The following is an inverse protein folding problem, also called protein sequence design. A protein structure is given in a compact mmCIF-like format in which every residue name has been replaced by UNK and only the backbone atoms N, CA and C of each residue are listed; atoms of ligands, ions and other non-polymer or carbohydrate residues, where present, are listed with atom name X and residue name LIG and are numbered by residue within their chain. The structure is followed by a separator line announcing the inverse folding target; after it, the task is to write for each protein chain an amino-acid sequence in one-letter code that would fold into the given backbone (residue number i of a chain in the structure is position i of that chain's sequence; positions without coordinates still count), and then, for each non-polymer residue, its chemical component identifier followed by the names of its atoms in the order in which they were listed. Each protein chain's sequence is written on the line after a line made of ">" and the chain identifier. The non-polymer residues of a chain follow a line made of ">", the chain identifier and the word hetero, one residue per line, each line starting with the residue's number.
data_IF_636048263523
#
_entry.id   IF_636048263523
#
_cell.length_a   1.000
_cell.length_b   1.000
_cell.length_c   1.000
_cell.angle_alpha   90.00
_cell.angle_beta   90.00
_cell.angle_gamma   90.00
#
_symmetry.space_group_name_H-M   'P 1'
#
loop_
_entity.id
_entity.type
_entity.pdbx_description
1 polymer ?
#
# COMPACT_ATOMS: atom_id res chain seq x y z
N UNK A 1 9.82 52.14 6.54
CA UNK A 1 8.96 51.00 6.60
C UNK A 1 8.84 50.03 5.35
N UNK A 2 9.88 48.89 5.98
CA UNK A 2 10.17 47.96 4.88
C UNK A 2 9.04 47.52 4.30
N UNK A 3 8.66 47.01 3.31
CA UNK A 3 7.64 46.25 2.93
C UNK A 3 8.43 45.12 2.34
N UNK A 4 8.08 43.65 3.94
CA UNK A 4 7.97 42.52 3.47
C UNK A 4 7.15 42.56 2.39
N UNK A 5 7.75 42.24 0.69
CA UNK A 5 7.19 41.39 -0.35
C UNK A 5 6.59 40.09 0.68
N UNK A 6 5.46 39.87 0.48
CA UNK A 6 4.89 38.52 0.70
C UNK A 6 5.49 37.34 -0.32
N UNK A 7 5.55 36.25 -0.17
CA UNK A 7 5.31 35.15 -1.59
C UNK A 7 4.15 35.75 -2.25
N UNK A 8 4.37 35.84 -3.28
CA UNK A 8 2.83 35.96 -4.35
C UNK A 8 3.21 33.96 -4.88
N UNK A 9 2.47 33.38 -4.18
CA UNK A 9 1.14 32.20 -4.27
C UNK A 9 1.29 32.05 -5.45
N UNK A 10 2.10 30.72 -6.36
CA UNK A 10 2.51 30.49 -7.60
C UNK A 10 1.32 30.41 -8.06
N UNK A 11 0.51 30.54 -9.22
CA UNK A 11 -0.49 30.50 -10.32
C UNK A 11 -0.54 29.18 -10.59
N UNK A 12 -1.48 28.44 -11.14
CA UNK A 12 -1.32 26.86 -11.69
C UNK A 12 -2.11 27.19 -12.98
N UNK A 13 -1.28 26.22 -13.77
CA UNK A 13 -1.30 26.27 -15.17
C UNK A 13 -1.86 25.12 -15.66
N UNK A 14 -3.05 24.97 -16.82
CA UNK A 14 -2.95 23.52 -16.93
C UNK A 14 -2.48 23.32 -18.17
N UNK A 15 -2.52 22.15 -18.85
CA UNK A 15 -1.72 22.15 -20.22
C UNK A 15 -3.67 21.90 -20.65
N UNK A 16 -3.79 22.58 -22.44
CA UNK A 16 -4.96 22.43 -22.87
C UNK A 16 -4.19 21.96 -23.95
N UNK A 17 -3.55 22.36 -25.13
CA UNK A 17 -3.42 22.27 -25.93
C UNK A 17 -3.88 23.23 -26.93
N UNK A 18 -5.07 23.95 -26.60
CA UNK A 18 -5.60 25.41 -27.35
C UNK A 18 -4.78 25.86 -28.72
N UNK A 19 -3.19 25.98 -27.84
CA UNK A 19 -2.73 27.06 -29.30
C UNK A 19 -2.30 26.01 -30.13
N UNK A 20 -0.72 25.80 -30.11
CA UNK A 20 -0.68 24.68 -31.24
C UNK A 20 -0.39 23.48 -30.77
N UNK A 21 -0.44 23.32 -29.61
CA UNK A 21 -1.01 21.83 -29.02
C UNK A 21 0.76 21.39 -28.74
N UNK A 22 1.77 22.27 -28.88
CA UNK A 22 3.16 21.49 -29.30
C UNK A 22 4.22 22.72 -28.25
N UNK A 23 4.31 23.76 -28.25
CA UNK A 23 5.18 24.66 -27.33
C UNK A 23 4.75 25.03 -26.12
N UNK A 24 5.50 24.83 -25.43
CA UNK A 24 5.50 25.17 -23.98
C UNK A 24 5.43 26.48 -23.45
N UNK A 25 6.35 27.48 -24.61
CA UNK A 25 5.91 28.76 -24.34
C UNK A 25 5.13 29.30 -24.56
N UNK A 26 4.09 28.78 -25.53
CA UNK A 26 3.02 29.54 -26.24
C UNK A 26 1.74 29.61 -24.76
N UNK A 27 1.71 31.00 -24.47
CA UNK A 27 0.08 30.97 -23.60
C UNK A 27 -1.32 30.53 -23.80
N UNK A 28 -1.35 30.70 -25.31
CA UNK A 28 -2.60 29.75 -25.72
C UNK A 28 -2.57 28.12 -24.88
N UNK A 29 -1.81 27.71 -25.22
CA UNK A 29 -1.58 26.15 -24.74
C UNK A 29 -1.53 26.08 -23.38
N UNK A 30 -1.81 26.79 -22.51
CA UNK A 30 -2.29 26.66 -21.01
C UNK A 30 -3.90 27.47 -20.41
N UNK A 31 -4.23 26.62 -19.59
CA UNK A 31 -5.89 27.71 -19.11
C UNK A 31 -5.28 28.00 -17.61
N UNK A 32 -5.48 29.18 -17.67
CA UNK A 32 -4.38 30.21 -16.22
C UNK A 32 -4.00 31.73 -16.66
N UNK A 33 -3.67 32.49 -16.27
CA UNK A 33 -2.95 33.50 -16.11
C UNK A 33 -1.54 33.92 -15.18
N UNK A 34 -0.25 33.41 -16.44
CA UNK A 34 0.80 33.12 -15.40
C UNK A 34 1.35 34.64 -14.55
N UNK A 35 2.03 34.28 -14.01
CA UNK A 35 2.45 35.22 -13.24
C UNK A 35 3.20 36.39 -13.86
N UNK A 36 3.28 37.83 -13.95
CA UNK A 36 3.60 38.59 -14.82
C UNK A 36 2.66 38.66 -16.63
N UNK A 37 1.61 37.87 -16.66
CA UNK A 37 0.86 37.93 -17.73
C UNK A 37 1.31 37.21 -19.22
N UNK A 38 2.52 36.36 -18.77
CA UNK A 38 3.60 35.99 -19.86
C UNK A 38 4.00 34.64 -19.52
N UNK A 39 4.02 33.58 -19.93
CA UNK A 39 5.13 32.78 -19.98
C UNK A 39 6.56 33.01 -20.05
N UNK A 40 7.35 33.00 -18.67
CA UNK A 40 8.88 33.36 -19.31
C UNK A 40 9.69 32.03 -19.05
N UNK A 41 9.95 31.21 -20.03
CA UNK A 41 11.16 30.11 -19.90
C UNK A 41 12.35 30.37 -19.13
N UNK A 42 12.69 31.28 -19.36
CA UNK A 42 14.00 31.42 -18.21
C UNK A 42 13.98 31.89 -17.01
N UNK A 43 12.19 32.03 -16.38
CA UNK A 43 12.04 32.84 -15.05
C UNK A 43 10.80 31.93 -14.60
N UNK A 44 10.16 30.42 -14.74
CA UNK A 44 9.01 29.99 -14.39
C UNK A 44 9.19 29.89 -12.92
N UNK A 45 8.17 30.68 -12.41
CA UNK A 45 8.09 30.61 -10.90
C UNK A 45 6.30 30.45 -10.28
N UNK A 46 6.02 29.99 -11.49
CA UNK A 46 4.06 28.88 -11.25
C UNK A 46 4.60 27.56 -11.35
N UNK A 47 3.30 26.78 -11.26
CA UNK A 47 3.04 25.27 -11.27
C UNK A 47 2.27 25.58 -12.83
N UNK A 48 2.56 24.66 -13.59
CA UNK A 48 2.74 24.01 -14.97
C UNK A 48 1.99 22.70 -14.28
N UNK A 49 0.49 22.24 -14.49
CA UNK A 49 0.31 21.23 -14.98
C UNK A 49 -0.20 20.57 -16.48
N UNK A 50 0.70 19.34 -16.49
CA UNK A 50 0.46 18.21 -17.42
C UNK A 50 -0.16 17.27 -17.45
N UNK A 51 -1.64 16.65 -17.43
CA UNK A 51 -2.32 15.68 -17.26
C UNK A 51 -3.05 14.78 -18.11
N UNK A 52 -2.63 15.67 -19.55
CA UNK A 52 -3.13 15.00 -20.70
C UNK A 52 -2.06 14.79 -21.64
N UNK A 53 -2.55 13.50 -22.63
CA UNK A 53 -1.13 12.88 -23.51
C UNK A 53 -1.10 14.54 -24.55
N UNK A 54 0.00 14.67 -24.59
CA UNK A 54 0.60 15.95 -25.21
C UNK A 54 2.29 15.76 -25.72
N UNK A 55 2.70 15.60 -26.66
CA UNK A 55 3.82 15.63 -27.18
C UNK A 55 4.47 17.08 -27.24
N UNK A 56 5.13 17.65 -26.39
CA UNK A 56 5.85 19.37 -25.82
C UNK A 56 7.12 19.11 -26.66
N UNK A 57 7.34 19.85 -27.37
CA UNK A 57 8.72 20.21 -27.96
C UNK A 57 8.97 21.72 -27.25
N UNK A 58 10.44 22.13 -26.66
CA UNK A 58 10.87 23.27 -26.82
C UNK A 58 11.86 23.21 -27.12
N UNK A 59 12.33 24.46 -27.38
CA UNK A 59 14.42 24.66 -27.91
C UNK A 59 14.61 25.30 -27.03
N UNK A 60 14.09 26.57 -26.19
CA UNK A 60 14.61 26.94 -24.98
C UNK A 60 14.66 25.92 -23.47
N UNK A 61 15.45 26.55 -22.91
CA UNK A 61 15.55 25.80 -21.24
C UNK A 61 14.03 25.98 -20.58
N UNK A 62 14.17 25.58 -20.04
CA UNK A 62 12.56 25.64 -18.67
C UNK A 62 13.36 25.84 -17.62
N UNK A 63 13.60 27.16 -17.15
CA UNK A 63 14.04 27.23 -15.76
C UNK A 63 13.00 27.66 -14.63
N UNK A 64 12.78 26.59 -13.73
CA UNK A 64 11.96 26.56 -12.88
C UNK A 64 12.84 27.23 -12.06
N UNK A 65 12.01 28.12 -11.18
CA UNK A 65 12.53 28.91 -9.89
C UNK A 65 12.21 28.49 -8.70
N UNK A 66 12.35 29.41 -7.51
CA UNK A 66 11.38 28.97 -6.22
C UNK A 66 9.91 29.28 -6.25
N UNK A 67 9.48 28.63 -5.89
CA UNK A 67 8.01 28.20 -6.31
C UNK A 67 7.37 28.02 -7.02
N UNK A 68 8.59 28.12 -8.63
CA UNK A 68 7.98 27.15 -9.52
C UNK A 68 7.68 25.48 -9.81
N UNK A 69 6.78 25.00 -10.33
CA UNK A 69 6.68 23.64 -10.24
C UNK A 69 6.17 23.45 -11.67
N UNK A 70 6.73 21.77 -12.19
CA UNK A 70 6.07 20.94 -13.15
C UNK A 70 5.51 19.79 -12.64
N UNK A 71 4.32 19.64 -12.74
CA UNK A 71 3.41 18.43 -12.31
C UNK A 71 2.94 17.66 -13.93
N UNK A 72 3.10 16.66 -13.89
CA UNK A 72 2.81 15.85 -14.99
C UNK A 72 2.41 14.56 -14.65
N UNK A 73 1.66 14.00 -15.47
CA UNK A 73 0.49 12.27 -15.26
C UNK A 73 0.61 11.83 -16.60
N UNK A 74 0.70 12.87 -17.26
CA UNK A 74 0.93 12.01 -19.22
C UNK A 74 2.07 13.10 -20.12
N UNK A 75 1.95 12.51 -21.22
CA UNK A 75 2.65 12.94 -22.52
C UNK A 75 4.10 12.99 -21.71
N UNK A 76 4.68 14.08 -23.06
CA UNK A 76 6.19 14.23 -23.30
C UNK A 76 6.78 15.59 -23.64
N UNK A 77 7.86 15.87 -22.49
CA UNK A 77 8.40 16.91 -22.80
C UNK A 77 9.72 16.70 -23.22
N UNK A 78 9.97 17.11 -24.37
CA UNK A 78 11.49 16.99 -24.77
C UNK A 78 12.21 18.86 -25.28
N UNK A 79 13.07 18.49 -24.12
CA UNK A 79 14.20 19.78 -24.46
C UNK A 79 15.59 19.32 -24.60
N UNK A 80 15.97 17.98 -25.28
CA UNK A 80 17.20 17.25 -25.32
C UNK A 80 18.31 18.16 -25.77
N UNK A 81 17.50 18.47 -27.27
CA UNK A 81 18.37 19.32 -28.01
C UNK A 81 18.42 21.23 -27.65
N UNK A 82 18.14 21.37 -26.18
CA UNK A 82 18.79 22.84 -25.51
C UNK A 82 20.06 22.80 -25.35
N UNK A 83 20.90 23.72 -24.90
CA UNK A 83 22.02 24.40 -24.78
C UNK A 83 22.22 23.41 -23.18
N UNK A 84 21.32 24.03 -22.06
CA UNK A 84 21.64 24.04 -20.40
C UNK A 84 20.68 23.01 -20.15
N UNK A 85 19.59 22.32 -20.58
CA UNK A 85 18.53 21.55 -19.94
C UNK A 85 17.36 22.43 -18.93
N UNK A 86 16.92 21.81 -17.92
CA UNK A 86 15.75 21.93 -17.04
C UNK A 86 16.64 23.14 -15.78
N UNK A 87 16.07 24.14 -15.60
CA UNK A 87 16.51 24.69 -14.35
C UNK A 87 17.71 25.69 -14.52
N UNK A 88 18.19 26.02 -13.43
CA UNK A 88 19.49 26.91 -13.37
C UNK A 88 20.26 26.96 -12.34
N UNK A 89 21.59 27.42 -12.62
CA UNK A 89 22.73 27.39 -11.33
C UNK A 89 22.76 28.86 -10.66
N UNK A 90 21.81 29.44 -9.81
CA UNK A 90 21.86 30.90 -9.18
C UNK A 90 22.14 30.17 -7.45
N UNK A 91 22.67 28.69 -7.13
CA UNK A 91 22.70 28.87 -5.79
C UNK A 91 21.20 29.60 -4.85
N UNK A 92 19.95 29.08 -5.28
CA UNK A 92 18.78 29.73 -4.23
C UNK A 92 18.72 28.98 -3.16
N UNK A 93 17.65 29.53 -2.04
CA UNK A 93 17.85 29.15 -1.14
C UNK A 93 16.38 28.34 -1.41
N UNK A 94 15.87 28.30 -2.51
CA UNK A 94 14.61 27.32 -2.54
C UNK A 94 14.68 27.16 -4.17
N UNK A 95 15.45 25.85 -4.64
CA UNK A 95 14.97 25.00 -6.03
C UNK A 95 13.22 25.23 -6.31
N UNK A 96 13.48 24.60 -7.91
CA UNK A 96 12.60 24.66 -8.40
C UNK A 96 11.87 22.94 -8.62
N UNK A 97 10.91 22.20 -8.69
CA UNK A 97 10.50 21.16 -8.53
C UNK A 97 9.50 20.50 -9.65
N UNK A 98 9.58 19.38 -9.69
CA UNK A 98 9.62 18.53 -10.73
C UNK A 98 8.42 17.33 -9.80
N UNK A 99 7.50 17.25 -10.50
CA UNK A 99 6.63 15.61 -10.02
C UNK A 99 6.08 15.06 -11.13
N UNK A 100 6.74 14.23 -11.44
CA UNK A 100 6.24 13.16 -12.27
C UNK A 100 5.59 11.81 -12.08
N UNK A 101 4.50 11.64 -11.84
CA UNK A 101 3.55 10.71 -11.96
C UNK A 101 3.32 9.77 -13.16
N UNK A 102 4.09 9.80 -14.17
CA UNK A 102 3.47 9.13 -16.05
C UNK A 102 4.29 10.25 -16.73
N UNK A 103 4.56 9.40 -17.83
CA UNK A 103 4.84 10.17 -19.02
C UNK A 103 6.55 10.35 -18.98
N UNK A 104 7.21 11.48 -19.69
CA UNK A 104 8.63 10.90 -19.79
C UNK A 104 8.79 12.94 -19.77
N UNK A 105 10.07 13.13 -19.56
CA UNK A 105 10.87 13.71 -20.04
C UNK A 105 12.10 14.20 -20.43
N UNK A 106 12.57 14.48 -21.40
CA UNK A 106 14.14 14.33 -21.83
C UNK A 106 14.79 15.97 -21.84
N UNK A 107 15.56 15.78 -21.11
CA UNK A 107 16.62 16.95 -21.01
C UNK A 107 17.85 16.69 -21.04
N UNK A 108 18.98 18.12 -21.07
CA UNK A 108 20.54 17.49 -21.15
C UNK A 108 20.98 17.65 -20.16
N UNK A 109 20.52 18.31 -19.01
CA UNK A 109 21.00 18.83 -17.56
C UNK A 109 19.33 18.97 -16.89
N UNK A 110 20.22 18.54 -15.60
CA UNK A 110 18.87 19.02 -14.54
C UNK A 110 20.30 20.20 -13.87
N UNK A 111 19.75 21.39 -13.09
CA UNK A 111 19.94 22.08 -12.37
C UNK A 111 19.10 22.99 -11.41
N UNK A 112 19.83 22.84 -10.34
CA UNK A 112 18.64 23.15 -8.77
C UNK A 112 17.29 22.97 -8.84
N UNK A 113 17.51 21.76 -9.36
CA UNK A 113 15.90 21.00 -8.90
C UNK A 113 15.51 20.18 -7.77
N UNK A 114 14.67 19.89 -7.77
CA UNK A 114 14.01 18.78 -7.48
C UNK A 114 12.73 17.50 -8.12
N UNK A 115 12.92 16.41 -8.11
CA UNK A 115 12.55 15.62 -9.10
C UNK A 115 12.13 14.35 -8.17
N UNK A 116 10.90 14.20 -8.68
CA UNK A 116 10.03 13.15 -8.12
C UNK A 116 9.86 12.17 -8.72
N UNK A 117 9.85 11.16 -8.91
CA UNK A 117 9.75 10.10 -10.04
C UNK A 117 8.26 9.20 -9.53
N UNK A 118 7.18 8.95 -9.58
CA UNK A 118 6.26 7.78 -9.26
C UNK A 118 6.23 7.30 -10.45
N UNK A 119 4.61 6.29 -10.42
CA UNK A 119 4.45 5.30 -11.45
C UNK A 119 4.43 5.96 -13.23
N UNK A 120 5.69 4.60 -13.53
CA UNK A 120 5.37 5.14 -14.94
C UNK A 120 6.27 6.00 -15.20
N UNK A 121 7.15 6.81 -14.75
CA UNK A 121 7.68 8.16 -14.99
C UNK A 121 9.36 7.66 -15.78
N UNK A 122 9.28 8.83 -16.99
CA UNK A 122 10.74 8.25 -17.67
C UNK A 122 11.24 9.81 -17.84
N UNK A 123 12.65 9.59 -17.14
CA UNK A 123 13.64 10.97 -17.11
C UNK A 123 14.88 10.25 -18.12
N UNK A 124 14.88 11.09 -19.15
CA UNK A 124 16.41 11.10 -20.10
C UNK A 124 17.18 12.15 -20.13
N UNK A 125 18.20 11.85 -19.52
CA UNK A 125 19.55 12.81 -19.52
C UNK A 125 20.61 12.76 -20.23
N UNK A 126 20.52 13.95 -21.78
CA UNK A 126 21.15 13.78 -22.44
C UNK A 126 22.49 14.53 -22.18
N UNK A 127 23.28 14.92 -21.19
CA UNK A 127 24.07 16.13 -20.95
C UNK A 127 25.37 14.72 -20.66
N UNK A 128 26.68 15.20 -21.04
CA UNK A 128 28.20 14.41 -20.22
C UNK A 128 28.11 15.23 -18.90
N UNK A 129 29.32 14.11 -18.17
CA UNK A 129 29.91 14.54 -16.85
C UNK A 129 29.03 14.55 -15.74
N UNK A 130 27.86 15.84 -15.83
CA UNK A 130 27.25 16.45 -14.78
C UNK A 130 26.04 16.64 -14.91
N UNK A 131 24.79 15.81 -15.49
CA UNK A 131 23.31 15.46 -15.86
C UNK A 131 22.58 15.62 -14.71
N UNK A 132 22.69 15.62 -13.61
CA UNK A 132 21.75 16.17 -12.04
C UNK A 132 22.90 17.03 -11.62
N UNK A 133 22.92 17.98 -11.87
CA UNK A 133 23.81 19.52 -10.98
C UNK A 133 22.97 20.25 -10.21
N UNK A 134 23.66 20.23 -8.96
CA UNK A 134 22.85 20.83 -7.65
C UNK A 134 21.62 20.31 -7.65
N UNK A 135 20.68 18.77 -8.27
CA UNK A 135 19.68 18.27 -7.94
C UNK A 135 19.42 17.16 -7.64
N UNK A 136 18.63 17.10 -6.87
CA UNK A 136 18.25 15.52 -6.48
C UNK A 136 17.09 15.31 -7.44
N UNK A 137 16.94 13.47 -6.99
CA UNK A 137 16.21 12.85 -7.99
C UNK A 137 15.19 11.88 -6.72
N UNK A 138 14.13 11.76 -6.75
CA UNK A 138 13.63 10.65 -5.44
C UNK A 138 12.90 9.52 -6.44
N UNK A 139 12.89 8.54 -6.38
CA UNK A 139 11.95 7.30 -7.00
C UNK A 139 10.76 6.99 -5.76
N UNK A 140 9.60 7.24 -6.44
CA UNK A 140 8.34 6.79 -5.19
C UNK A 140 7.75 5.72 -5.74
N UNK A 141 8.02 5.30 -6.69
CA UNK A 141 7.62 3.89 -7.59
C UNK A 141 8.69 3.17 -8.12
N UNK A 142 8.23 1.76 -8.39
CA UNK A 142 9.06 0.95 -8.67
C UNK A 142 9.25 0.69 -9.99
N UNK A 143 8.22 1.30 -10.95
CA UNK A 143 8.53 1.22 -12.28
C UNK A 143 9.19 2.27 -12.73
N UNK A 144 9.49 3.93 -11.82
CA UNK A 144 9.82 5.10 -12.55
C UNK A 144 11.89 4.48 -12.75
N UNK A 145 11.90 4.87 -14.26
CA UNK A 145 13.45 5.09 -14.83
C UNK A 145 13.86 6.44 -15.04
N UNK A 146 15.40 6.47 -14.57
CA UNK A 146 16.51 7.48 -15.27
C UNK A 146 16.86 7.08 -16.45
N UNK A 147 17.08 7.40 -17.88
CA UNK A 147 17.75 7.12 -18.56
C UNK A 147 19.42 8.52 -18.94
N UNK A 148 20.76 7.81 -18.84
CA UNK A 148 21.30 8.80 -19.39
C UNK A 148 22.02 7.91 -19.89
N UNK A 149 21.99 8.92 -21.22
CA UNK A 149 22.66 8.35 -22.54
C UNK A 149 24.10 8.72 -23.29
N UNK A 150 24.64 9.32 -21.91
CA UNK A 150 26.19 9.97 -21.89
C UNK A 150 26.77 9.60 -21.14
N UNK A 151 26.33 8.72 -20.23
CA UNK A 151 26.47 8.43 -18.74
C UNK A 151 26.78 7.18 -18.57
N UNK A 152 28.70 6.21 -18.53
CA UNK A 152 28.34 4.64 -18.05
C UNK A 152 27.80 4.42 -16.86
N UNK A 153 28.30 3.01 -16.18
CA UNK A 153 27.40 2.80 -14.90
C UNK A 153 28.19 3.36 -14.29
N UNK A 154 29.69 3.43 -14.46
CA UNK A 154 30.76 3.26 -13.46
C UNK A 154 30.87 4.99 -13.21
N UNK A 155 30.19 6.01 -13.89
CA UNK A 155 30.42 7.26 -13.95
C UNK A 155 28.99 7.67 -12.99
N UNK A 156 27.43 7.10 -13.03
CA UNK A 156 26.73 7.27 -12.79
C UNK A 156 26.65 6.72 -11.00
N UNK A 157 27.45 5.78 -11.42
CA UNK A 157 27.30 5.32 -9.73
C UNK A 157 28.59 6.22 -8.87
N UNK A 158 29.42 6.78 -9.11
CA UNK A 158 30.51 7.68 -8.54
C UNK A 158 30.09 8.97 -8.38
N UNK A 159 29.25 9.75 -9.76
CA UNK A 159 29.05 10.97 -9.40
C UNK A 159 27.15 11.63 -9.14
N UNK A 160 26.34 10.39 -9.02
CA UNK A 160 25.43 10.79 -9.18
C UNK A 160 24.30 9.67 -8.16
N UNK A 161 24.83 8.32 -7.82
CA UNK A 161 23.86 7.60 -6.68
C UNK A 161 24.26 8.30 -5.62
N UNK A 162 24.75 9.55 -5.07
CA UNK A 162 24.17 10.34 -3.91
C UNK A 162 23.46 11.11 -3.96
N UNK A 163 23.05 11.61 -5.12
CA UNK A 163 22.12 12.34 -4.90
C UNK A 163 20.35 11.31 -5.76
N UNK A 164 20.51 10.45 -5.42
CA UNK A 164 19.16 10.14 -5.72
C UNK A 164 18.58 9.52 -3.68
N UNK A 165 17.21 9.30 -4.34
CA UNK A 165 16.37 8.70 -2.99
C UNK A 165 15.85 7.47 -3.85
N UNK A 166 15.02 7.05 -2.87
CA UNK A 166 14.52 5.52 -3.61
C UNK A 166 13.42 5.52 -2.12
N UNK A 167 12.14 5.18 -1.76
CA UNK A 167 11.03 5.49 -0.99
C UNK A 167 11.31 6.47 -0.02
N UNK A 168 12.34 7.32 -0.10
CA UNK A 168 12.68 8.27 1.01
C UNK A 168 14.20 7.92 1.69
N UNK A 169 14.57 7.08 1.04
CA UNK A 169 15.65 6.20 2.00
C UNK A 169 16.80 6.78 0.95
N UNK A 170 18.27 6.75 1.69
CA UNK A 170 19.51 7.31 0.42
C UNK A 170 19.97 5.78 -0.48
N UNK A 171 19.82 6.42 -1.85
CA UNK A 171 20.13 5.20 -3.21
C UNK A 171 21.66 4.42 -2.75
N UNK A 172 21.30 3.12 -2.92
CA UNK A 172 22.73 1.70 -2.51
C UNK A 172 22.70 1.42 -3.72
N UNK A 173 23.25 1.29 -4.67
CA UNK A 173 23.64 0.06 -5.83
C UNK A 173 23.29 -1.02 -5.46
N UNK A 174 22.69 -2.01 -5.85
CA UNK A 174 22.38 -3.35 -5.63
C UNK A 174 21.58 -3.90 -4.54
N UNK A 175 20.96 -2.83 -3.94
CA UNK A 175 20.01 -2.75 -2.73
C UNK A 175 19.08 -2.17 -3.13
N UNK A 176 18.68 -0.69 -3.38
CA UNK A 176 17.67 0.16 -3.60
C UNK A 176 17.49 0.01 -4.70
N UNK A 177 18.61 0.24 -5.51
CA UNK A 177 19.09 0.68 -7.08
C UNK A 177 19.28 -0.19 -8.08
N UNK A 178 19.36 0.06 -9.21
CA UNK A 178 19.95 -0.91 -10.46
C UNK A 178 20.23 -0.08 -11.13
N UNK A 179 21.67 -0.37 -11.95
CA UNK A 179 22.13 0.49 -12.64
C UNK A 179 22.61 0.01 -14.16
N UNK A 180 22.29 -0.41 -14.77
CA UNK A 180 22.78 -1.22 -15.76
C UNK A 180 22.94 -0.35 -17.40
N UNK A 181 23.54 -1.36 -18.47
CA UNK A 181 24.59 -0.16 -19.41
C UNK A 181 23.11 -0.64 -20.57
N UNK A 182 22.63 0.69 -21.05
CA UNK A 182 21.87 0.72 -21.91
C UNK A 182 21.92 0.33 -23.56
N UNK A 183 23.09 -0.89 -23.26
CA UNK A 183 23.82 -1.32 -24.54
C UNK A 183 24.58 -0.12 -25.38
N UNK A 184 24.58 0.96 -25.25
CA UNK A 184 25.51 1.84 -26.05
C UNK A 184 26.04 2.51 -24.98
N UNK A 185 26.50 3.70 -24.96
CA UNK A 185 27.51 4.80 -24.17
C UNK A 185 26.83 5.55 -23.02
N UNK A 186 25.21 4.76 -22.25
CA UNK A 186 24.91 4.84 -21.33
C UNK A 186 24.32 3.86 -20.38
N UNK A 187 23.88 4.62 -19.35
CA UNK A 187 22.95 3.73 -18.15
C UNK A 187 21.59 4.18 -18.00
N UNK A 188 20.66 3.01 -17.31
CA UNK A 188 20.03 3.26 -16.95
C UNK A 188 19.32 2.97 -15.93
N UNK A 189 18.90 3.46 -14.81
CA UNK A 189 18.95 3.98 -13.49
C UNK A 189 17.14 3.27 -12.99
N UNK A 190 17.33 2.36 -12.55
CA UNK A 190 15.57 2.17 -12.05
C UNK A 190 15.98 1.73 -10.34
N UNK A 191 14.94 1.65 -9.53
CA UNK A 191 14.37 1.49 -8.15
C UNK A 191 14.38 -0.26 -8.19
N UNK A 192 14.77 -0.72 -7.29
CA UNK A 192 14.76 -2.02 -7.15
C UNK A 192 13.70 -2.24 -5.59
N UNK A 193 13.18 -3.55 -5.36
CA UNK A 193 13.49 -3.95 -4.20
C UNK A 193 14.10 -5.12 -3.79
N UNK A 194 15.19 -4.79 -3.35
CA UNK A 194 15.90 -6.41 -2.36
C UNK A 194 14.64 -6.59 -1.28
N UNK A 195 14.37 -7.66 -1.55
CA UNK A 195 13.56 -8.69 -0.40
C UNK A 195 15.29 -8.84 0.78
N UNK A 196 15.50 -8.38 1.85
CA UNK A 196 16.23 -9.04 2.51
C UNK A 196 15.96 -10.70 3.12
N UNK A 197 17.10 -11.34 2.35
CA UNK A 197 17.17 -12.86 2.64
C UNK A 197 16.30 -13.08 3.91
N UNK A 198 15.40 -14.34 4.08
CA UNK A 198 14.25 -14.25 5.06
C UNK A 198 13.75 -15.76 4.83
N UNK A 199 13.52 -16.23 6.09
CA UNK A 199 12.23 -17.12 5.76
C UNK A 199 10.96 -16.42 6.21
N UNK A 200 10.03 -16.16 5.15
CA UNK A 200 8.52 -15.52 5.22
C UNK A 200 7.27 -16.74 5.29
N UNK A 201 6.22 -16.48 6.40
CA UNK A 201 4.99 -16.43 6.47
C UNK A 201 4.08 -15.92 5.66
N UNK A 202 3.78 -16.14 4.71
CA UNK A 202 2.90 -15.25 4.18
C UNK A 202 1.23 -15.34 4.41
N UNK A 203 0.39 -14.42 4.72
CA UNK A 203 -0.59 -14.43 5.35
C UNK A 203 -1.85 -13.81 4.71
N UNK A 204 -2.27 -14.57 3.92
CA UNK A 204 -3.28 -13.80 2.86
C UNK A 204 -4.15 -13.18 3.44
N UNK A 205 -4.80 -12.21 3.32
CA UNK A 205 -5.80 -11.38 4.26
C UNK A 205 -7.38 -11.78 3.49
N UNK A 206 -7.26 -12.21 2.44
CA UNK A 206 -8.64 -12.68 2.01
C UNK A 206 -8.98 -13.64 2.17
N UNK A 207 -8.13 -14.63 2.84
CA UNK A 207 -8.30 -16.27 2.40
C UNK A 207 -8.13 -16.69 3.85
N UNK A 208 -7.07 -16.00 4.86
CA UNK A 208 -6.48 -16.59 6.08
C UNK A 208 -5.33 -17.68 5.69
N UNK A 209 -5.58 -17.78 4.38
CA UNK A 209 -4.28 -18.27 4.27
C UNK A 209 -2.70 -18.36 4.74
N UNK A 210 -2.47 -19.34 5.10
CA UNK A 210 -0.73 -19.66 5.41
C UNK A 210 0.09 -20.19 4.37
N UNK A 211 0.82 -19.47 4.59
CA UNK A 211 2.09 -19.95 3.52
C UNK A 211 3.56 -19.84 3.89
N UNK A 212 4.41 -20.90 4.37
CA UNK A 212 5.78 -20.64 4.84
C UNK A 212 6.75 -20.93 3.84
N UNK A 213 7.79 -20.00 3.37
CA UNK A 213 8.40 -19.92 2.26
C UNK A 213 10.47 -19.72 2.67
N UNK A 214 11.05 -20.39 2.39
CA UNK A 214 12.39 -20.05 2.32
C UNK A 214 12.70 -19.23 0.99
N UNK A 215 13.16 -17.88 1.53
CA UNK A 215 13.78 -16.51 0.86
C UNK A 215 15.43 -16.54 1.17
N UNK A 216 15.64 -17.47 2.13
CA UNK A 216 16.90 -16.79 2.25
C UNK A 216 18.08 -17.17 1.21
N UNK A 217 18.15 -17.20 0.02
CA UNK A 217 18.61 -17.90 -0.85
C UNK A 217 20.22 -18.86 -0.81
N UNK A 218 20.14 -20.17 0.63
CA UNK A 218 20.11 -21.07 0.86
C UNK A 218 19.00 -22.22 1.08
N UNK A 219 19.35 -23.50 1.23
CA UNK A 219 18.74 -24.35 1.75
C UNK A 219 18.96 -24.44 3.29
N UNK A 220 16.99 -24.46 4.15
CA UNK A 220 17.52 -24.00 5.71
C UNK A 220 17.00 -25.62 6.31
N UNK A 221 17.87 -25.92 7.03
CA UNK A 221 17.70 -27.56 7.93
C UNK A 221 16.68 -26.84 9.40
N UNK A 222 15.48 -27.68 9.71
CA UNK A 222 14.72 -27.24 11.24
C UNK A 222 14.40 -28.73 11.64
N UNK A 223 13.74 -28.26 12.66
CA UNK A 223 13.09 -29.59 13.32
C UNK A 223 11.71 -29.45 13.94
N UNK A 224 11.22 -28.26 13.70
CA UNK A 224 10.27 -27.60 14.83
C UNK A 224 9.42 -26.31 14.07
N UNK A 225 8.68 -25.38 14.30
CA UNK A 225 7.68 -24.30 14.19
C UNK A 225 7.07 -23.98 14.80
N UNK A 226 6.90 -23.15 15.37
CA UNK A 226 5.62 -21.95 16.28
C UNK A 226 4.97 -20.82 15.76
N UNK A 227 3.85 -21.07 15.44
CA UNK A 227 3.33 -19.98 15.05
C UNK A 227 1.85 -19.15 16.46
N UNK A 228 2.38 -18.08 16.85
CA UNK A 228 1.44 -17.49 17.80
C UNK A 228 0.56 -16.33 17.30
N UNK A 229 -0.48 -16.09 18.11
CA UNK A 229 -1.20 -15.28 18.10
C UNK A 229 -1.80 -15.25 19.45
N UNK A 230 -1.74 -13.90 20.16
CA UNK A 230 -2.34 -13.40 21.09
C UNK A 230 -3.26 -12.69 21.22
N UNK A 231 -3.62 -12.17 20.05
CA UNK A 231 -5.45 -11.69 19.72
C UNK A 231 -6.26 -13.27 19.55
N UNK A 232 -5.82 -14.18 19.44
CA UNK A 232 -6.12 -15.37 19.02
C UNK A 232 -6.64 -15.13 17.78
N UNK A 233 -6.39 -14.97 16.79
CA UNK A 233 -6.17 -15.31 14.97
C UNK A 233 -5.90 -16.74 14.23
N UNK A 234 -5.86 -17.38 14.99
CA UNK A 234 -5.52 -19.09 14.26
C UNK A 234 -6.42 -19.92 14.45
N UNK A 235 -6.86 -20.61 13.59
CA UNK A 235 -7.96 -21.54 13.72
C UNK A 235 -7.10 -23.23 13.90
N UNK A 236 -6.63 -23.72 14.59
CA UNK A 236 -6.51 -25.23 14.79
C UNK A 236 -7.24 -26.23 13.86
N UNK A 237 -8.36 -26.09 13.63
CA UNK A 237 -9.33 -27.17 13.12
C UNK A 237 -9.35 -26.57 11.30
N UNK A 238 -8.24 -25.56 11.07
CA UNK A 238 -8.19 -24.86 9.43
C UNK A 238 -6.77 -25.18 9.51
N UNK A 239 -6.11 -25.30 10.10
CA UNK A 239 -4.36 -25.69 9.90
C UNK A 239 -4.27 -27.26 9.05
N UNK A 240 -3.31 -27.08 8.09
CA UNK A 240 -3.04 -27.84 7.20
C UNK A 240 -1.28 -28.48 8.01
N UNK A 241 -1.29 -28.83 8.99
CA UNK A 241 0.30 -28.95 9.66
C UNK A 241 1.09 -30.51 8.75
N UNK A 242 2.14 -29.95 8.53
CA UNK A 242 3.26 -31.23 8.17
C UNK A 242 3.08 -32.49 8.45
N UNK A 243 2.70 -32.57 10.10
CA UNK A 243 2.03 -34.08 10.18
C UNK A 243 0.84 -34.49 9.77
N UNK A 244 0.88 -35.55 9.20
CA UNK A 244 0.02 -36.16 8.35
C UNK A 244 -0.23 -36.13 7.56
N UNK A 245 0.21 -34.50 6.69
CA UNK A 245 -0.02 -34.35 5.26
C UNK A 245 1.36 -33.63 4.18
N UNK A 246 2.59 -33.46 4.50
CA UNK A 246 3.75 -33.54 4.30
C UNK A 246 4.79 -34.34 5.15
N UNK A 247 4.84 -34.92 5.68
CA UNK A 247 6.03 -35.82 6.17
C UNK A 247 5.61 -37.36 6.02
N UNK A 248 6.43 -38.43 6.26
CA UNK A 248 6.85 -39.64 6.21
C UNK A 248 5.42 -40.20 5.67
N UNK A 249 5.37 -41.06 4.62
CA UNK A 249 4.15 -41.83 4.27
C UNK A 249 3.62 -42.84 5.09
N UNK A 250 4.67 -43.04 5.79
CA UNK A 250 3.91 -44.36 7.53
C UNK A 250 2.92 -43.26 8.10
N UNK A 251 3.69 -42.10 8.02
CA UNK A 251 2.35 -41.26 9.49
C UNK A 251 1.31 -40.47 8.59
N UNK A 252 1.02 -40.65 7.52
CA UNK A 252 -0.25 -40.49 6.58
C UNK A 252 0.06 -39.10 5.41
N UNK A 253 1.74 -38.46 5.62
CA UNK A 253 2.32 -37.64 4.86
C UNK A 253 2.28 -38.19 2.81
N UNK A 254 3.11 -36.85 2.21
CA UNK A 254 3.46 -37.35 1.14
C UNK A 254 4.74 -37.48 1.13
N UNK A 255 5.62 -37.08 1.93
CA UNK A 255 7.53 -36.91 1.92
C UNK A 255 7.57 -35.70 1.22
N UNK A 256 7.11 -34.47 0.72
CA UNK A 256 7.21 -33.58 0.35
C UNK A 256 7.94 -32.35 1.05
N UNK A 257 7.73 -32.41 2.42
CA UNK A 257 8.62 -31.63 3.58
C UNK A 257 9.44 -32.78 4.10
N UNK A 258 8.85 -34.09 4.46
CA UNK A 258 10.25 -34.57 5.37
C UNK A 258 9.68 -36.40 5.00
N UNK A 259 10.71 -37.23 4.17
CA UNK A 259 10.13 -38.50 3.69
C UNK A 259 10.18 -39.46 4.77
N UNK A 260 11.08 -39.03 5.70
CA UNK A 260 11.79 -39.96 6.79
C UNK A 260 12.10 -39.91 8.37
N UNK A 261 10.94 -38.99 8.58
CA UNK A 261 10.48 -38.70 10.03
C UNK A 261 8.95 -38.41 10.11
N UNK A 262 8.61 -39.12 11.26
CA UNK A 262 7.59 -38.52 11.59
C UNK A 262 6.93 -37.05 12.36
N UNK A 263 5.91 -36.16 11.93
CA UNK A 263 5.92 -35.43 12.85
C UNK A 263 4.77 -35.13 13.84
N UNK A 264 4.89 -34.41 14.91
CA UNK A 264 4.33 -34.41 15.90
C UNK A 264 3.84 -32.74 16.22
N UNK A 265 2.26 -32.84 16.22
CA UNK A 265 1.56 -31.73 16.73
C UNK A 265 1.72 -31.51 18.28
N UNK A 266 2.16 -29.85 18.50
CA UNK A 266 2.36 -29.63 19.79
C UNK A 266 0.77 -29.10 20.36
N UNK A 267 0.18 -28.41 19.72
CA UNK A 267 -1.26 -27.54 19.49
C UNK A 267 -2.22 -28.65 20.50
N UNK A 268 -2.81 -27.80 21.25
CA UNK A 268 -3.93 -28.55 21.84
C UNK A 268 -5.11 -28.33 20.96
N UNK A 269 -6.38 -29.28 20.62
CA UNK A 269 -7.26 -29.48 19.58
C UNK A 269 -8.44 -27.88 19.83
N UNK A 270 -8.26 -27.29 18.64
CA UNK A 270 -9.61 -26.37 18.91
C UNK A 270 -8.82 -25.31 19.73
N UNK A 271 -7.05 -24.57 19.82
CA UNK A 271 -6.63 -23.47 19.91
C UNK A 271 -6.98 -22.45 18.95
N UNK A 272 -6.74 -21.35 19.88
CA UNK A 272 -6.66 -20.22 19.08
C UNK A 272 -5.48 -19.24 18.59
N UNK A 273 -4.47 -19.86 19.76
CA UNK A 273 -3.63 -18.49 19.84
C UNK A 273 -2.23 -19.12 19.49
N UNK A 274 -1.74 -20.36 19.10
CA UNK A 274 -0.91 -21.48 19.09
C UNK A 274 -0.94 -22.70 17.99
N UNK A 275 -0.44 -22.33 16.74
CA UNK A 275 0.04 -23.18 15.97
C UNK A 275 1.52 -24.11 15.69
N UNK A 276 1.50 -25.21 16.42
CA UNK A 276 3.24 -25.79 16.44
C UNK A 276 3.31 -27.28 16.65
N UNK A 277 4.47 -27.90 15.99
CA UNK A 277 4.92 -29.11 15.55
C UNK A 277 6.56 -29.15 15.53
N UNK A 278 6.88 -30.56 15.55
CA UNK A 278 7.98 -30.56 15.25
C UNK A 278 8.33 -32.30 15.06
N UNK A 279 9.43 -32.58 14.81
CA UNK A 279 9.90 -33.86 14.80
C UNK A 279 10.83 -34.30 15.70
N UNK A 280 11.39 -35.37 15.79
CA UNK A 280 12.81 -35.79 16.83
C UNK A 280 13.76 -36.04 15.68
N UNK A 281 13.82 -35.35 14.44
CA UNK A 281 14.89 -35.89 13.15
C UNK A 281 14.82 -34.42 12.62
N UNK A 282 15.68 -34.08 11.61
CA UNK A 282 16.11 -33.04 11.14
C UNK A 282 14.70 -33.14 9.62
N UNK A 283 14.10 -31.80 9.01
CA UNK A 283 13.72 -31.46 7.54
C UNK A 283 14.79 -30.50 6.82
N UNK A 284 14.89 -29.96 5.78
CA UNK A 284 15.39 -29.48 4.92
C UNK A 284 14.34 -28.83 3.60
N UNK A 285 14.10 -27.28 3.96
CA UNK A 285 13.31 -26.51 3.09
C UNK A 285 14.32 -25.88 2.24
N UNK A 286 13.94 -26.53 1.20
CA UNK A 286 14.86 -25.34 -0.07
C UNK A 286 14.58 -24.29 -0.31
N UNK A 287 15.86 -23.53 -0.97
CA UNK A 287 16.02 -22.07 -1.22
C UNK A 287 14.28 -22.12 -2.26
N UNK A 288 13.40 -21.34 -2.33
CA UNK A 288 11.99 -20.65 -2.23
C UNK A 288 11.17 -22.15 -2.55
N UNK A 289 11.53 -23.29 -1.82
CA UNK A 289 10.49 -24.05 -1.27
C UNK A 289 9.06 -23.25 -0.29
N UNK A 290 8.24 -24.02 -0.61
CA UNK A 290 6.47 -23.72 0.49
C UNK A 290 6.14 -24.38 0.82
N UNK A 291 5.73 -24.23 2.26
CA UNK A 291 4.67 -25.00 2.72
C UNK A 291 3.26 -24.56 2.94
N UNK A 292 2.04 -24.95 2.39
CA UNK A 292 0.59 -24.35 2.47
C UNK A 292 0.56 -25.11 4.05
N UNK A 293 -0.09 -23.93 4.88
CA UNK A 293 -0.28 -23.94 6.57
C UNK A 293 -2.23 -24.22 6.28
N UNK A 294 -2.74 -24.14 5.30
CA UNK A 294 -4.05 -23.93 5.45
C UNK A 294 -4.58 -22.79 5.66
N UNK A 295 -5.86 -22.65 5.47
CA UNK A 295 -6.29 -20.96 5.81
C UNK A 295 -6.78 -20.91 7.56
N UNK A 296 -5.71 -20.99 8.17
CA UNK A 296 -5.40 -21.53 9.71
C UNK A 296 -5.90 -19.81 10.22
N UNK A 297 -5.36 -18.59 9.98
CA UNK A 297 -5.80 -17.12 9.98
C UNK A 297 -6.59 -16.70 9.53
N UNK A 298 -7.47 -16.02 11.29
CA UNK A 298 -8.84 -15.21 10.78
C UNK A 298 -8.37 -13.95 10.33
N UNK A 299 -9.20 -13.68 8.92
CA UNK A 299 -9.17 -12.31 8.64
C UNK A 299 -9.95 -11.33 9.93
N UNK A 300 -8.98 -10.25 10.04
CA UNK A 300 -9.53 -9.34 10.80
C UNK A 300 -7.76 -8.55 11.05
N UNK A 301 -8.23 -7.34 11.68
CA UNK A 301 -7.81 -5.98 12.08
C UNK A 301 -6.22 -6.11 13.07
N UNK A 302 -6.44 -7.26 13.37
CA UNK A 302 -5.33 -7.94 14.46
C UNK A 302 -4.47 -9.06 13.33
N UNK A 303 -3.20 -8.20 13.10
CA UNK A 303 -2.12 -8.75 12.80
C UNK A 303 -0.64 -9.04 13.57
N UNK A 304 -1.17 -9.70 14.49
CA UNK A 304 -0.24 -9.93 15.55
C UNK A 304 0.39 -11.32 15.07
N UNK A 305 0.53 -12.18 14.25
CA UNK A 305 1.18 -13.47 14.16
C UNK A 305 2.29 -13.06 14.49
N UNK A 306 3.47 -14.32 15.24
CA UNK A 306 4.66 -14.21 15.58
C UNK A 306 4.78 -16.06 15.19
N UNK A 307 6.33 -15.85 14.17
CA UNK A 307 6.70 -17.60 14.13
C UNK A 307 8.07 -17.49 14.15
N UNK A 308 8.47 -18.88 14.53
CA UNK A 308 9.89 -19.23 14.56
C UNK A 308 9.94 -20.44 14.24
N UNK A 309 11.11 -20.90 13.71
CA UNK A 309 11.96 -22.26 13.69
C UNK A 309 13.21 -22.34 14.65
N UNK A 310 13.04 -23.80 14.97
CA UNK A 310 13.64 -24.00 16.04
C UNK A 310 14.75 -25.24 14.96
N UNK A 311 16.54 -24.34 15.01
CA UNK A 311 17.33 -24.78 14.08
C UNK A 311 18.10 -25.72 15.11
N UNK A 312 19.04 -26.61 14.86
CA UNK A 312 20.10 -27.32 16.21
C UNK A 312 21.06 -25.75 16.88
N UNK A 313 21.02 -25.15 15.53
CA UNK A 313 22.23 -23.77 16.51
C UNK A 313 20.84 -22.73 17.32
N UNK A 314 20.18 -22.43 16.80
CA UNK A 314 19.47 -21.34 17.68
C UNK A 314 18.14 -21.38 16.70
N UNK A 315 17.31 -20.78 17.58
CA UNK A 315 15.69 -20.36 17.15
C UNK A 315 15.82 -18.97 16.08
N UNK A 316 15.64 -18.87 15.00
CA UNK A 316 14.82 -18.46 13.52
C UNK A 316 13.88 -17.99 13.86
N UNK A 317 13.71 -16.42 13.90
CA UNK A 317 12.64 -15.70 13.59
C UNK A 317 12.24 -15.78 12.25
N UNK A 318 10.43 -16.07 11.80
CA UNK A 318 10.00 -15.77 10.60
C UNK A 318 9.48 -14.45 10.23
N UNK A 319 9.92 -13.89 9.13
CA UNK A 319 9.20 -12.54 8.99
C UNK A 319 8.14 -12.82 8.65
N UNK A 320 6.87 -11.99 9.11
CA UNK A 320 5.64 -11.95 9.04
C UNK A 320 4.99 -11.18 8.28
N UNK A 321 4.66 -11.82 6.54
CA UNK A 321 4.25 -10.69 5.44
C UNK A 321 2.64 -11.31 5.33
N UNK A 322 2.00 -9.81 5.81
CA UNK A 322 0.30 -9.84 5.28
C UNK A 322 0.30 -9.63 3.71
N UNK A 323 -0.51 -10.36 2.89
CA UNK A 323 -0.68 -9.77 1.48
C UNK A 323 -2.32 -9.67 1.32
N UNK A 324 -2.42 -10.48 -0.27
CA UNK A 324 -4.10 -10.08 -0.21
C UNK A 324 -4.86 -8.78 -1.54
N UNK A 325 -5.71 -8.47 -1.79
CA UNK A 325 -5.91 -7.66 -2.33
C UNK A 325 -5.75 -6.38 -1.27
N UNK A 326 -5.88 -6.63 -0.24
CA UNK A 326 -5.95 -5.45 0.43
C UNK A 326 -3.94 -5.40 0.89
N UNK A 327 -3.31 -5.33 -0.05
CA UNK A 327 -1.73 -5.17 0.09
C UNK A 327 -1.20 -4.48 1.20
N UNK A 328 -1.60 -2.73 0.49
CA UNK A 328 -1.08 -1.79 1.23
C UNK A 328 -1.81 -1.42 2.52
N UNK A 329 -3.38 -1.59 3.15
CA UNK A 329 -3.86 -1.83 4.15
C UNK A 329 -4.47 -2.96 4.94
N UNK A 330 -4.36 -2.82 6.23
CA UNK A 330 -5.11 -3.73 7.09
C UNK A 330 -6.08 -3.53 6.83
N UNK A 331 -7.12 -4.55 7.33
CA UNK A 331 -8.44 -4.72 7.52
C UNK A 331 -9.26 -3.62 8.21
N UNK A 332 -9.59 -2.69 7.57
CA UNK A 332 -10.19 -2.04 8.56
C UNK A 332 -11.21 -2.43 9.94
N UNK A 333 -11.15 -1.71 10.76
CA UNK A 333 -11.91 -2.07 12.31
C UNK A 333 -13.27 -2.28 12.23
N UNK A 334 -13.59 -1.35 11.17
CA UNK A 334 -15.19 -1.88 11.19
C UNK A 334 -16.03 -2.72 9.80
N UNK A 335 -14.70 -3.61 9.35
CA UNK A 335 -15.20 -4.67 8.50
C UNK A 335 -15.04 -5.55 9.51
N UNK A 336 -16.40 -6.37 10.58
CA UNK A 336 -16.43 -7.24 11.27
C UNK A 336 -16.71 -8.38 10.63
N UNK A 337 -16.95 -8.67 9.03
CA UNK A 337 -16.83 -9.70 8.45
C UNK A 337 -15.60 -10.23 7.74
N UNK A 338 -15.12 -9.33 7.42
CA UNK A 338 -13.53 -9.26 7.00
C UNK A 338 -14.00 -9.66 5.35
N UNK A 339 -14.75 -9.14 4.81
CA UNK A 339 -14.72 -9.26 2.89
C UNK A 339 -13.77 -8.74 2.37
N UNK A 340 -13.71 -7.34 2.70
CA UNK A 340 -12.47 -6.52 2.88
C UNK A 340 -13.46 -5.07 2.28
N UNK A 341 -14.74 -4.89 3.20
CA UNK A 341 -14.75 -3.87 2.56
C UNK A 341 -16.03 -3.41 4.04
N UNK A 342 -16.22 -2.45 4.24
CA UNK A 342 -17.15 -1.29 5.58
C UNK A 342 -18.42 -1.35 4.44
N UNK A 343 -19.29 -2.04 5.13
CA UNK A 343 -20.59 -2.31 4.19
C UNK A 343 -21.87 -2.45 5.07
N UNK A 344 -22.86 -2.55 4.20
CA UNK A 344 -24.22 -2.83 5.24
C UNK A 344 -24.38 -4.20 5.49
N UNK A 345 -23.61 -5.01 5.32
CA UNK A 345 -23.59 -6.75 6.04
C UNK A 345 -22.63 -6.39 7.45
N UNK A 346 -21.97 -5.32 7.98
CA UNK A 346 -21.10 -5.26 8.84
C UNK A 346 -22.21 -4.86 10.44
N UNK A 347 -22.83 -3.71 9.92
CA UNK A 347 -24.00 -3.19 10.40
C UNK A 347 -24.96 -4.58 11.42
N UNK A 348 -25.46 -5.56 10.75
CA UNK A 348 -26.32 -6.52 11.64
C UNK A 348 -25.42 -7.35 12.89
N UNK A 349 -24.02 -7.12 12.49
CA UNK A 349 -23.02 -8.23 13.60
C UNK A 349 -22.96 -7.46 14.40
N UNK A 350 -22.54 -5.99 14.64
CA UNK A 350 -22.50 -5.21 15.71
C UNK A 350 -23.87 -4.90 16.25
N UNK A 351 -24.30 -4.74 15.64
CA UNK A 351 -26.30 -4.19 16.21
C UNK A 351 -26.97 -5.54 16.93
N UNK A 352 -26.55 -7.07 16.63
CA UNK A 352 -26.73 -8.37 17.66
C UNK A 352 -26.12 -7.91 18.70
N UNK A 353 -24.91 -7.35 19.09
CA UNK A 353 -24.30 -7.86 19.97
C UNK A 353 -24.04 -5.67 20.90
N UNK A 354 -25.05 -4.75 20.37
CA UNK A 354 -24.96 -3.41 20.93
C UNK A 354 -25.32 -3.63 22.38
N UNK A 355 -24.71 -2.99 23.15
CA UNK A 355 -24.73 -3.16 24.50
C UNK A 355 -24.35 -4.26 25.58
N UNK A 356 -23.45 -5.02 24.82
CA UNK A 356 -22.91 -5.90 25.44
C UNK A 356 -21.28 -6.03 25.95
N UNK A 357 -21.04 -7.14 26.97
CA UNK A 357 -19.87 -7.55 27.67
C UNK A 357 -19.33 -8.54 26.76
N UNK A 358 -17.99 -8.46 25.91
CA UNK A 358 -17.39 -8.81 25.16
C UNK A 358 -16.32 -9.33 25.46
N UNK A 359 -15.47 -8.80 27.36
CA UNK A 359 -14.45 -8.34 27.90
C UNK A 359 -13.53 -10.33 28.30
N UNK A 360 -14.91 -11.49 28.02
CA UNK A 360 -14.01 -12.63 28.46
C UNK A 360 -13.97 -13.16 26.96
N UNK A 361 -13.69 -12.67 25.46
CA UNK A 361 -13.59 -12.95 24.72
C UNK A 361 -12.42 -12.95 24.04
N UNK A 362 -11.71 -13.52 23.24
CA UNK A 362 -10.41 -12.98 22.24
C UNK A 362 -10.61 -11.93 21.73
N UNK A 363 -9.89 -11.46 21.33
CA UNK A 363 -9.92 -10.11 20.79
C UNK A 363 -10.17 -9.72 19.27
N UNK A 364 -9.68 -11.13 17.91
CA UNK A 364 -10.49 -11.24 17.26
C UNK A 364 -12.22 -11.28 17.42
N UNK A 365 -12.15 -12.66 18.36
CA UNK A 365 -13.62 -12.87 18.61
C UNK A 365 -14.68 -11.42 19.06
N UNK A 366 -14.56 -10.64 19.93
CA UNK A 366 -14.82 -9.32 20.73
C UNK A 366 -15.08 -8.34 19.23
N UNK A 367 -13.69 -8.45 18.65
CA UNK A 367 -14.19 -7.41 17.32
C UNK A 367 -14.76 -7.62 16.07
N UNK A 368 -14.89 -9.15 16.10
CA UNK A 368 -16.09 -9.57 15.44
C UNK A 368 -17.42 -9.81 15.78
N UNK A 369 -17.70 -9.70 17.06
CA UNK A 369 -18.65 -9.20 17.82
C UNK A 369 -19.39 -7.29 18.19
N UNK A 370 -18.46 -6.62 17.74
CA UNK A 370 -18.39 -4.98 17.18
C UNK A 370 -17.98 -4.17 18.44
N UNK A 371 -16.74 -4.98 18.90
CA UNK A 371 -15.65 -3.76 19.90
C UNK A 371 -14.67 -3.36 19.22
N UNK A 372 -14.74 -2.11 18.92
CA UNK A 372 -14.46 -1.92 18.35
C UNK A 372 -12.53 -0.92 18.54
N UNK A 373 -13.06 -0.62 19.56
CA UNK A 373 -12.12 0.53 20.32
C UNK A 373 -11.21 -0.54 21.85
N UNK A 374 -11.55 -2.02 21.28
CA UNK A 374 -10.67 -2.87 21.75
C UNK A 374 -11.08 -3.02 23.52
N UNK A 375 -12.12 -2.35 23.94
CA UNK A 375 -12.30 -2.14 25.64
C UNK A 375 -13.26 -3.55 26.21
N UNK A 376 -13.61 -4.25 25.41
CA UNK A 376 -14.28 -5.62 25.94
C UNK A 376 -15.75 -5.14 25.95
N UNK A 377 -16.37 -4.48 25.74
CA UNK A 377 -17.49 -4.06 25.13
C UNK A 377 -18.01 -3.56 23.67
N UNK A 378 -19.41 -3.95 23.53
CA UNK A 378 -20.06 -3.22 22.16
C UNK A 378 -20.72 -2.42 22.41
N UNK A 379 -20.28 -0.76 22.73
CA UNK A 379 -21.59 -0.05 23.52
C UNK A 379 -21.35 1.57 22.43
N UNK A 380 -22.09 2.80 22.72
CA UNK A 380 -22.21 3.61 22.40
C UNK A 380 -20.92 4.48 21.70
N UNK A 381 -20.13 4.27 22.12
CA UNK A 381 -18.43 4.21 21.61
C UNK A 381 -18.12 3.87 20.45
N UNK A 382 -18.35 1.84 19.98
CA UNK A 382 -18.16 1.64 19.26
C UNK A 382 -19.46 1.96 17.38
N UNK A 383 -20.42 2.15 18.13
CA UNK A 383 -21.52 2.51 17.02
C UNK A 383 -21.37 3.83 16.66
N UNK A 384 -21.07 4.92 17.24
CA UNK A 384 -20.62 6.51 16.88
C UNK A 384 -18.79 5.79 16.37
N UNK A 385 -18.39 4.91 16.29
CA UNK A 385 -17.41 4.74 15.55
C UNK A 385 -17.16 4.38 14.38
N UNK A 386 -18.71 3.40 14.08
CA UNK A 386 -18.97 2.66 13.05
C UNK A 386 -19.88 3.74 12.09
N UNK A 387 -20.25 4.27 12.36
CA UNK A 387 -21.53 5.37 12.10
C UNK A 387 -20.85 6.37 11.25
N UNK A 388 -19.10 6.94 11.83
CA UNK A 388 -18.39 8.16 11.37
C UNK A 388 -17.32 7.52 10.39
N UNK A 389 -17.21 5.78 10.58
CA UNK A 389 -16.33 5.10 9.52
C UNK A 389 -17.15 5.02 8.32
N UNK A 390 -18.51 4.35 7.97
CA UNK A 390 -19.39 4.48 7.06
C UNK A 390 -19.47 5.79 6.78
N UNK A 391 -19.87 6.52 6.92
CA UNK A 391 -20.08 8.26 6.64
C UNK A 391 -18.80 8.32 5.85
N UNK A 392 -17.61 8.28 6.11
CA UNK A 392 -16.47 8.24 5.87
C UNK A 392 -16.02 7.94 4.65
N UNK A 393 -16.87 6.88 4.57
CA UNK A 393 -16.68 5.87 3.30
C UNK A 393 -17.46 5.95 2.58
N UNK A 394 -18.83 6.44 2.29
CA UNK A 394 -19.96 6.94 1.59
C UNK A 394 -20.10 8.09 1.49
N UNK A 395 -19.92 9.24 2.18
CA UNK A 395 -20.13 10.55 2.63
C UNK A 395 -21.25 10.56 3.50
N UNK A 396 -21.20 11.75 4.03
CA UNK A 396 -22.11 12.32 4.97
C UNK A 396 -22.96 12.06 5.59
N UNK A 397 -23.87 11.34 5.96
CA UNK A 397 -25.55 11.24 6.54
C UNK A 397 -25.50 9.52 5.47
N UNK A 398 -24.18 9.01 5.02
CA UNK A 398 -24.51 7.34 3.99
C UNK A 398 -25.24 6.56 4.92
N UNK A 399 -24.83 6.50 6.54
CA UNK A 399 -25.09 5.16 7.56
C UNK A 399 -26.56 5.54 7.99
N UNK A 400 -27.05 6.60 8.33
CA UNK A 400 -28.92 7.03 8.18
C UNK A 400 -29.07 6.72 7.05
N UNK A 401 -28.60 7.11 5.59
CA UNK A 401 -29.89 6.47 4.86
C UNK A 401 -30.08 5.00 4.50
N UNK A 402 -28.23 4.41 5.04
CA UNK A 402 -28.74 2.85 4.78
C UNK A 402 -29.36 2.26 6.01
N UNK A 403 -29.43 2.67 7.02
CA UNK A 403 -30.66 2.45 8.28
C UNK A 403 -31.78 2.63 8.01
N UNK A 404 -32.52 4.26 7.05
CA UNK A 404 -33.71 4.07 6.43
C UNK A 404 -34.23 2.95 5.79
N UNK A 405 -33.16 2.26 4.73
CA UNK A 405 -33.97 1.03 3.72
C UNK A 405 -34.12 -0.51 4.52
N UNK A 406 -33.37 -0.16 6.00
CA UNK A 406 -33.98 -1.59 6.10
C UNK A 406 -35.52 -1.78 6.82
N UNK A 407 -36.04 -2.68 5.99
CA UNK A 407 -37.52 -2.68 6.47
C UNK A 407 -38.20 -2.57 7.73
N UNK A 408 -38.76 -2.35 8.17
CA UNK A 408 -39.55 -2.50 9.53
C UNK A 408 -40.59 -3.90 9.72
N UNK A 409 -39.61 -4.23 10.57
CA UNK A 409 -40.34 -5.90 10.66
C UNK A 409 -41.98 -5.63 10.66
N UNK A 410 -42.76 -6.16 10.12
CA UNK A 410 -44.26 -5.60 9.90
C UNK A 410 -44.75 -5.75 11.28
N UNK A 411 -45.08 -5.01 11.49
CA UNK A 411 -45.99 -4.72 12.92
C UNK A 411 -47.70 -5.30 13.51
N UNK A 412 -48.16 -5.71 12.06
CA UNK A 412 -49.42 -5.82 11.63
C UNK A 412 -49.86 -6.89 12.77
N UNK A 413 -49.25 -8.25 13.25
CA UNK A 413 -49.79 -9.28 14.13
C UNK A 413 -50.03 -8.50 15.56
N UNK A 414 -49.05 -7.43 15.93
CA UNK A 414 -49.61 -6.79 17.26
C UNK A 414 -50.92 -6.36 17.42
N UNK A 415 -51.31 -5.58 15.91
CA UNK A 415 -52.43 -4.96 16.36
C UNK A 415 -54.04 -5.99 16.11
N UNK A 416 -53.85 -6.70 15.87
CA UNK A 416 -55.02 -7.89 15.54
C UNK A 416 -55.54 -8.89 16.87
N UNK A 417 -54.44 -8.48 17.67
CA UNK A 417 -54.48 -9.32 19.07
C UNK A 417 -55.55 -8.57 20.16
N UNK A 418 -55.13 -7.39 19.92
CA UNK A 418 -55.93 -6.65 20.95
C UNK A 418 -58.00 -5.87 20.36
N UNK A 419 -57.63 -6.04 19.25
CA UNK A 419 -59.55 -6.31 18.27
C UNK A 419 -60.16 -7.21 18.58
N UNK A 420 -59.19 -8.14 18.87
CA UNK A 420 -60.47 -9.92 18.98
C UNK A 420 -60.79 -9.86 20.92
N UNK A 421 -60.56 -9.17 21.67
CA UNK A 421 -61.21 -8.97 22.90
C UNK A 421 -61.93 -8.20 23.48
N UNK A 422 -62.42 -7.54 22.45
CA UNK A 422 -63.48 -6.43 22.67
C UNK A 422 -64.85 -6.76 22.20
N UNK A 423 -65.54 -7.62 21.57
CA UNK A 423 -66.24 -8.35 21.61
C UNK A 423 -67.30 -9.02 22.06
N UNK A 424 -66.97 -9.92 23.29
CA UNK A 424 -67.95 -10.70 23.75
C UNK A 424 -68.52 -10.43 24.95
N UNK A 425 -68.60 -9.09 25.49
CA UNK A 425 -69.20 -8.90 26.89
C UNK A 425 -70.26 -7.88 26.42
N UNK A 426 -71.60 -8.16 25.91
CA UNK A 426 -72.82 -7.35 25.82
C UNK A 426 -73.93 -8.13 25.13
N UNK A 427 -74.71 -9.41 25.73
CA UNK A 427 -76.04 -9.81 25.45
C UNK A 427 -76.61 -10.72 26.70
N UNK A 428 -77.02 -10.08 28.17
CA UNK A 428 -77.83 -11.13 28.63
C UNK A 428 -78.72 -9.63 29.55
N UNK A 429 -80.07 -9.37 28.72
CA UNK A 429 -81.66 -10.55 29.06
C UNK A 429 -82.27 -9.75 30.85
N UNK A 430 -82.99 -9.19 30.90
CA UNK A 430 -84.33 -9.94 30.66
C UNK A 430 -85.49 -8.33 31.18
N UNK A 431 -86.78 -8.61 30.97
CA UNK A 431 -88.24 -8.40 31.25
C UNK A 431 -88.36 -6.91 31.28
#
# INVERSE_FOLDING_TARGET
>A
MVFLAGSAHAVTLTWTGAGDGTTFSQLQNWAGTPTGGVIDTSDLVDTYVLDTPATIVESSDLRFRAGGSLVQSAGSIDIASADFGMGYLENPDMPGTIELSGGSIAAKFLAELNVSLGSGAQLTLTGPNNPVNESSISFTDITAEVHFTDETTSAVLSEHVGKFTVFGAPAVSGVNLSIESDGASGSIVTPIITETPAVKLYVNRDTGQLTLTNLTGQALTFFEYDILSTAGALRESQWTSIAGNYDEAANGGDGSVDSDNAWLRFTAAGSRTNLAEGTFGETTLAHNQSIELGTAWIPSPYEDLQATLSLLSEDLKVEIVYTGTQIESPIEVGDFNADGLISAADWPLMRANLFTDVSGMLAVDAHRAGDMDGNGRVDELDFLAFEALYDANFGTGAFTAMVSQVPEPPCWPMFASVAGAIVFVGSRKRS
#
